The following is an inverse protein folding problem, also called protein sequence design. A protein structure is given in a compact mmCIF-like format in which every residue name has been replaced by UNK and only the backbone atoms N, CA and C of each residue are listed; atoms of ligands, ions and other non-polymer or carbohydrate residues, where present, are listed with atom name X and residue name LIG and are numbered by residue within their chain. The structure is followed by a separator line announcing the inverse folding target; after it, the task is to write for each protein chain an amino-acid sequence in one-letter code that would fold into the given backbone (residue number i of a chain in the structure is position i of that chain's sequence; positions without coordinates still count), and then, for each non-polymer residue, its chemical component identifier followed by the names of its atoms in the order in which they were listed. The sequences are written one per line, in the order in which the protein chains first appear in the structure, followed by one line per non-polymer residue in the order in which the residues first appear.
data_IF_500352817381
#
_entry.id   IF_500352817381
#
_cell.length_a   1.000
_cell.length_b   1.000
_cell.length_c   1.000
_cell.angle_alpha   90.00
_cell.angle_beta   90.00
_cell.angle_gamma   90.00
#
_symmetry.space_group_name_H-M   'P 1'
#
loop_
_entity.id
_entity.type
_entity.pdbx_description
1 polymer ?
#
# COMPACT_ATOMS: atom_id res chain seq x y z
N UNK A 1 -8.21 12.99 -16.00
CA UNK A 1 -7.57 11.53 -16.42
C UNK A 1 -6.60 11.51 -14.99
N UNK A 2 -6.14 10.09 -14.57
CA UNK A 2 -5.88 9.73 -13.40
C UNK A 2 -4.72 9.63 -14.09
N UNK A 3 -3.65 10.28 -13.05
CA UNK A 3 -2.15 10.14 -13.87
C UNK A 3 -1.29 9.20 -12.30
N UNK A 4 -2.27 8.50 -11.67
CA UNK A 4 -1.53 7.69 -10.43
C UNK A 4 -1.07 6.60 -11.02
N UNK A 5 -0.14 6.06 -10.77
CA UNK A 5 1.03 4.93 -11.33
C UNK A 5 1.31 3.96 -10.28
N UNK A 6 1.24 2.41 -10.80
CA UNK A 6 1.85 1.80 -10.16
C UNK A 6 2.98 1.74 -9.26
N UNK A 7 3.48 1.74 -8.01
CA UNK A 7 4.58 1.76 -6.94
C UNK A 7 4.66 3.03 -6.28
N UNK A 8 3.58 4.22 -6.45
CA UNK A 8 3.61 5.41 -6.53
C UNK A 8 3.22 5.13 -4.71
N UNK A 9 3.18 5.96 -3.96
CA UNK A 9 2.92 6.39 -2.18
C UNK A 9 2.79 7.48 -2.25
N UNK A 10 0.97 7.19 -1.93
CA UNK A 10 -0.06 8.54 -1.77
C UNK A 10 -0.62 8.68 -0.19
N UNK A 11 -0.44 9.94 0.53
CA UNK A 11 -1.51 9.99 1.28
C UNK A 11 -2.99 9.84 0.90
N UNK A 12 -3.33 9.25 1.59
CA UNK A 12 -5.16 8.70 1.53
C UNK A 12 -6.00 8.75 2.53
N UNK A 13 -6.93 8.92 2.54
CA UNK A 13 -7.99 9.46 3.52
C UNK A 13 -8.98 8.48 3.83
N UNK A 14 -8.94 8.49 5.15
CA UNK A 14 -10.22 7.15 5.70
C UNK A 14 -10.03 6.08 5.06
N UNK A 15 -8.73 5.57 5.47
CA UNK A 15 -8.25 4.32 5.01
C UNK A 15 -8.36 3.32 6.06
N UNK A 16 -9.53 2.05 5.83
CA UNK A 16 -9.68 1.13 6.60
C UNK A 16 -8.90 -0.13 7.12
N UNK A 17 -8.55 -0.26 8.14
CA UNK A 17 -7.70 -1.31 8.45
C UNK A 17 -8.18 -2.07 9.47
N UNK A 18 -7.84 -3.20 9.80
CA UNK A 18 -8.23 -4.10 10.98
C UNK A 18 -7.55 -4.18 12.11
N UNK A 19 -7.54 -4.37 13.18
CA UNK A 19 -6.34 -4.24 14.34
C UNK A 19 -6.42 -5.55 14.78
N UNK A 20 -5.12 -6.09 15.32
CA UNK A 20 -5.11 -7.78 15.88
C UNK A 20 -6.31 -7.80 16.66
N UNK A 21 -7.03 -7.16 17.66
CA UNK A 21 -8.20 -7.87 18.11
C UNK A 21 -9.21 -7.63 16.87
N UNK A 22 -9.57 -7.48 16.08
CA UNK A 22 -10.49 -7.11 15.20
C UNK A 22 -11.35 -6.43 14.81
N UNK A 23 -10.59 -5.25 15.34
CA UNK A 23 -11.69 -3.93 15.48
C UNK A 23 -11.24 -2.87 14.07
N UNK A 24 -12.09 -2.34 13.27
CA UNK A 24 -11.93 -1.70 12.24
C UNK A 24 -11.75 -0.67 12.30
N UNK A 25 -10.23 0.17 12.38
CA UNK A 25 -9.87 1.41 12.04
C UNK A 25 -10.22 2.35 11.09
N UNK A 26 -10.32 3.61 10.85
CA UNK A 26 -10.39 4.31 9.96
C UNK A 26 -9.41 5.44 10.27
N UNK A 27 -8.12 5.83 9.05
CA UNK A 27 -7.72 7.01 9.68
C UNK A 27 -6.57 7.78 8.39
N UNK A 28 -6.72 8.58 8.40
CA UNK A 28 -5.64 8.79 6.71
C UNK A 28 -4.00 8.31 7.37
N UNK A 29 -3.56 7.74 6.12
CA UNK A 29 -2.33 6.94 6.12
C UNK A 29 -1.46 7.20 4.78
N UNK A 30 -0.38 6.79 4.31
CA UNK A 30 0.60 6.44 3.62
C UNK A 30 -0.38 5.14 2.68
N UNK A 31 -0.29 5.13 1.83
CA UNK A 31 -0.48 3.63 0.66
C UNK A 31 0.14 3.68 -0.42
N UNK A 32 0.37 2.35 -1.04
CA UNK A 32 1.23 2.20 -2.23
C UNK A 32 0.09 1.85 -3.14
N UNK A 33 -0.36 2.83 -4.37
CA UNK A 33 -0.65 1.83 -5.17
C UNK A 33 -0.36 0.46 -6.11
N UNK A 34 -1.17 -0.53 -6.23
CA UNK A 34 -0.14 -1.41 -6.96
C UNK A 34 -1.13 -2.37 -8.01
N UNK A 35 -1.72 -1.02 -8.50
CA UNK A 35 -2.87 -1.63 -9.73
C UNK A 35 -2.12 -1.94 -11.10
N UNK A 36 -2.67 -2.88 -12.10
CA UNK A 36 -1.88 -2.64 -13.32
C UNK A 36 -2.79 -1.35 -14.09
N UNK A 37 -1.60 -1.00 -14.83
CA UNK A 37 -1.83 0.16 -15.87
C UNK A 37 -3.21 0.57 -15.97
N UNK A 38 -3.85 -0.61 -16.85
CA UNK A 38 -5.40 -0.68 -17.72
C UNK A 38 -6.10 -0.40 -16.03
N UNK A 39 -6.47 -0.94 -14.96
CA UNK A 39 -7.31 -0.26 -14.37
C UNK A 39 -7.10 0.60 -13.57
N UNK A 40 -5.64 1.29 -13.63
CA UNK A 40 -5.97 2.75 -12.91
C UNK A 40 -6.02 3.54 -14.12
N UNK A 41 -5.80 3.15 -14.89
CA UNK A 41 -6.28 4.12 -16.61
C UNK A 41 -8.10 4.23 -16.82
N UNK A 42 -8.21 3.59 -16.56
CA UNK A 42 -9.78 3.30 -16.78
C UNK A 42 -11.11 3.29 -16.06
N UNK A 43 -10.79 2.87 -14.64
CA UNK A 43 -11.52 3.12 -13.33
C UNK A 43 -11.23 4.15 -12.39
N UNK A 44 -12.56 4.82 -11.74
CA UNK A 44 -12.01 5.40 -10.78
C UNK A 44 -11.45 4.63 -9.62
N UNK A 45 -10.99 3.60 -9.60
CA UNK A 45 -10.81 3.67 -7.92
C UNK A 45 -9.34 2.55 -8.44
N UNK A 46 -8.40 2.38 -6.98
CA UNK A 46 -7.27 1.55 -7.52
C UNK A 46 -7.10 0.63 -6.25
N UNK A 47 -6.08 -0.11 -6.16
CA UNK A 47 -5.62 -1.41 -5.35
C UNK A 47 -4.57 -0.78 -4.92
N UNK A 48 -4.70 -0.83 -3.24
CA UNK A 48 -3.99 -0.07 -2.76
C UNK A 48 -3.30 -1.20 -1.46
N UNK A 49 -2.06 -0.74 -0.82
CA UNK A 49 -1.47 -1.34 0.20
C UNK A 49 -0.65 -0.21 1.50
N UNK A 50 -1.52 -0.26 2.58
CA UNK A 50 -1.94 0.53 3.57
C UNK A 50 -0.44 0.45 4.14
N UNK A 51 0.01 1.70 4.47
CA UNK A 51 1.22 1.41 5.50
C UNK A 51 1.37 1.87 6.65
N UNK A 52 2.07 1.46 7.58
CA UNK A 52 2.34 1.44 9.38
C UNK A 52 3.85 1.73 9.75
N UNK A 53 3.71 3.09 10.76
CA UNK A 53 4.97 3.21 10.89
C UNK A 53 5.32 2.67 11.83
N UNK A 54 4.65 1.40 12.79
CA UNK A 54 4.90 0.18 14.34
C UNK A 54 6.15 -0.34 13.30
N UNK A 55 6.98 -0.62 12.83
CA UNK A 55 7.91 -0.80 12.40
C UNK A 55 8.61 -2.03 13.11
N UNK A 56 8.75 -1.89 14.42
CA UNK A 56 8.81 -2.79 15.30
C UNK A 56 8.10 -4.15 15.52
N UNK A 57 6.77 -3.68 15.42
CA UNK A 57 5.65 -5.01 15.70
C UNK A 57 5.44 -5.87 14.62
N UNK A 58 5.68 -5.13 13.04
CA UNK A 58 4.61 -5.65 12.25
C UNK A 58 5.87 -5.99 11.05
N UNK A 59 7.19 -5.92 10.88
CA UNK A 59 8.39 -5.78 10.09
C UNK A 59 8.63 -7.68 10.48
N UNK A 60 8.30 -8.62 11.60
CA UNK A 60 8.66 -9.66 11.44
C UNK A 60 7.53 -10.62 10.79
N UNK A 61 6.44 -9.82 10.52
CA UNK A 61 5.56 -10.76 9.52
C UNK A 61 5.67 -10.86 8.59
N UNK A 62 5.82 -11.84 7.81
CA UNK A 62 6.99 -12.66 7.02
C UNK A 62 5.97 -11.93 5.07
N UNK A 63 5.39 -11.77 5.46
CA UNK A 63 4.47 -10.86 4.19
C UNK A 63 4.68 -9.38 3.95
N UNK A 64 4.82 -9.02 5.18
CA UNK A 64 5.09 -7.51 5.45
C UNK A 64 6.73 -7.04 4.90
N UNK A 65 6.62 -5.78 4.59
CA UNK A 65 8.11 -5.13 3.48
C UNK A 65 8.18 -3.67 4.02
N UNK A 66 9.28 -3.91 4.59
CA UNK A 66 10.05 -2.68 5.25
C UNK A 66 10.08 -1.76 4.18
N UNK A 67 9.93 -0.24 3.92
CA UNK A 67 9.93 0.53 3.01
C UNK A 67 10.72 1.46 3.87
N UNK A 68 11.84 2.15 2.96
CA UNK A 68 12.65 3.53 3.57
C UNK A 68 12.51 4.39 3.22
N UNK A 69 12.20 5.39 2.95
CA UNK A 69 12.19 6.42 1.81
C UNK A 69 12.59 7.78 2.33
N UNK A 70 12.94 8.72 1.61
CA UNK A 70 13.65 9.97 2.09
C UNK A 70 12.50 11.14 2.18
N UNK A 71 11.40 10.62 1.88
CA UNK A 71 9.81 11.56 2.05
C UNK A 71 9.19 10.68 3.17
N UNK A 72 9.35 9.75 3.55
CA UNK A 72 8.69 9.12 4.71
C UNK A 72 9.57 8.66 6.32
N UNK A 73 8.96 8.52 7.05
CA UNK A 73 9.25 7.92 8.04
C UNK A 73 9.37 6.71 7.46
N UNK A 74 10.35 5.24 8.21
CA UNK A 74 10.48 3.91 7.83
C UNK A 74 9.07 3.28 8.22
N UNK A 75 8.31 2.77 7.43
CA UNK A 75 6.85 2.20 7.16
C UNK A 75 7.04 0.67 6.88
N UNK A 76 6.16 0.02 7.01
CA UNK A 76 5.72 -1.27 6.96
C UNK A 76 4.64 -1.48 6.12
N UNK A 77 4.16 -2.52 5.22
CA UNK A 77 3.71 -2.75 4.23
C UNK A 77 2.59 -3.41 5.09
N UNK A 78 1.30 -3.38 4.87
CA UNK A 78 0.25 -4.35 5.72
C UNK A 78 -0.58 -4.90 4.69
N UNK A 79 0.64 -5.41 3.96
CA UNK A 79 0.31 -6.64 2.78
C UNK A 79 -1.48 -7.57 3.12
N UNK A 80 -1.46 -8.04 4.02
CA UNK A 80 -2.82 -8.79 4.38
C UNK A 80 -3.92 -7.84 4.47
N UNK A 81 -3.94 -6.28 4.27
CA UNK A 81 -4.76 -5.16 4.31
C UNK A 81 -4.84 -4.58 2.77
N UNK A 82 -4.48 -5.63 1.80
CA UNK A 82 -4.75 -5.01 0.55
C UNK A 82 -6.10 -5.08 0.16
N UNK A 83 -6.38 -3.69 -0.04
CA UNK A 83 -7.56 -3.24 -0.53
C UNK A 83 -8.01 -2.35 -1.40
N UNK A 84 -9.19 -2.14 -2.18
CA UNK A 84 -9.95 -1.10 -2.96
C UNK A 84 -10.21 0.29 -2.69
N UNK A 85 -9.67 1.34 -2.88
CA UNK A 85 -10.22 2.62 -2.41
C UNK A 85 -10.26 3.43 -3.95
N UNK A 86 -11.11 4.54 -3.85
CA UNK A 86 -11.50 5.72 -4.49
C UNK A 86 -10.21 6.24 -4.86
N UNK A 87 -9.60 6.41 -6.47
CA UNK A 87 -8.44 7.66 -6.48
C UNK A 87 -8.96 8.81 -6.19
N UNK A 88 -10.29 9.37 -5.45
CA UNK A 88 -10.26 10.72 -5.20
C UNK A 88 -10.09 10.46 -3.41
N UNK A 89 -9.87 9.37 -2.92
CA UNK A 89 -9.24 9.59 -1.56
C UNK A 89 -8.00 9.83 -1.52
N UNK A 90 -7.29 9.74 -2.33
CA UNK A 90 -5.62 10.11 -2.71
C UNK A 90 -5.43 11.14 -2.59
N UNK A 91 -4.61 11.57 -1.93
CA UNK A 91 -4.70 13.12 -1.36
C UNK A 91 -3.22 13.81 -1.90
N UNK A 92 -3.13 14.85 -2.97
CA UNK A 92 -2.09 15.77 -3.31
C UNK A 92 -1.03 14.93 -4.08
N UNK A 93 0.06 15.38 -4.62
CA UNK A 93 1.04 14.70 -5.02
C UNK A 93 1.48 13.22 -4.84
N UNK A 94 2.62 12.67 -5.55
CA UNK A 94 2.63 11.14 -4.42
C UNK A 94 4.07 11.68 -3.49
N UNK A 95 4.19 11.10 -2.83
CA UNK A 95 4.68 11.38 -1.21
C UNK A 95 5.91 10.64 -2.58
N UNK A 96 6.22 9.73 -2.82
CA UNK A 96 7.68 8.63 -2.93
C UNK A 96 6.74 7.82 -4.11
N UNK A 97 7.90 7.13 -4.64
CA UNK A 97 7.72 5.72 -5.73
C UNK A 97 8.88 5.43 -5.30
N UNK A 98 8.56 3.69 -5.28
CA UNK A 98 9.12 2.49 -4.66
C UNK A 98 9.96 2.61 -6.32
N UNK A 99 11.62 2.23 -6.23
CA UNK A 99 11.98 1.11 -6.90
C UNK A 99 11.63 -0.01 -7.38
N UNK A 100 12.18 -0.13 -8.87
CA UNK A 100 11.59 -1.89 -9.03
C UNK A 100 11.72 -2.70 -7.88
N UNK A 101 12.87 -2.77 -7.57
CA UNK A 101 13.52 -3.92 -6.82
C UNK A 101 12.28 -3.63 -5.09
N UNK A 102 11.84 -2.74 -4.78
CA UNK A 102 11.29 -2.77 -3.90
C UNK A 102 9.44 -3.01 -4.35
N UNK A 103 9.53 -2.60 -5.07
CA UNK A 103 8.34 -2.71 -6.12
C UNK A 103 8.09 -4.10 -5.93
N UNK A 104 9.16 -5.00 -6.72
CA UNK A 104 9.29 -6.89 -6.82
C UNK A 104 9.12 -7.31 -5.45
N UNK A 105 9.60 -6.61 -4.75
CA UNK A 105 9.56 -7.31 -2.77
C UNK A 105 8.13 -7.08 -2.30
N UNK A 106 7.34 -5.92 -2.66
CA UNK A 106 6.01 -6.19 -2.61
C UNK A 106 5.15 -7.17 -3.27
N UNK A 107 5.19 -6.29 -4.47
CA UNK A 107 4.70 -7.68 -5.31
C UNK A 107 4.65 -9.41 -4.69
N UNK A 108 5.85 -9.71 -4.20
CA UNK A 108 6.08 -10.96 -4.05
C UNK A 108 5.66 -11.17 -2.75
N UNK A 109 5.69 -10.12 -1.88
CA UNK A 109 4.59 -10.31 -0.76
C UNK A 109 3.50 -10.82 -0.87
N UNK A 110 2.54 -9.91 -1.56
CA UNK A 110 1.24 -9.96 -2.36
C UNK A 110 0.84 -11.71 -2.68
N UNK A 111 1.75 -11.98 -3.65
CA UNK A 111 1.65 -13.65 -3.68
C UNK A 111 1.67 -14.36 -3.22
N UNK A 112 2.98 -14.10 -2.03
CA UNK A 112 2.71 -14.55 -0.80
C UNK A 112 1.64 -14.80 0.17
N UNK A 113 1.04 -13.85 0.15
CA UNK A 113 -0.48 -13.32 0.86
C UNK A 113 -1.86 -14.05 0.53
N UNK A 114 -1.30 -13.75 -0.43
CA UNK A 114 -3.03 -14.61 -1.62
C UNK A 114 -2.66 -15.60 -2.19
N UNK A 115 -1.40 -16.74 -1.67
CA UNK A 115 -1.04 -18.05 -1.84
C UNK A 115 -1.28 -17.99 -3.28
N UNK A 116 -0.38 -16.79 -4.17
CA UNK A 116 -0.56 -17.14 -5.59
C UNK A 116 1.47 -17.98 -5.76
N UNK A 117 2.02 -18.37 -5.17
CA UNK A 117 3.23 -18.71 -5.65
C UNK A 117 2.93 -19.88 -5.53
N UNK A 118 3.72 -20.63 -6.92
CA UNK A 118 3.67 -22.29 -6.57
C UNK A 118 4.94 -22.62 -6.60
#
# INVERSE_FOLDING_TARGET
MSTVKAGEIYWAKDVSTVNCCGETLQKNRPVIVINNKQGLKHSGICTVIPLSSKVEKLEKTHCNVLIKSSSLKPSVTLTEQISTISQSSLVGPPLDRLDENNLNLVKDAVKRQLDLCS
#
